data_IF_946742340136
#
_entry.id   IF_946742340136
#
_cell.length_a   1.000
_cell.length_b   1.000
_cell.length_c   1.000
_cell.angle_alpha   90.00
_cell.angle_beta   90.00
_cell.angle_gamma   90.00
#
_symmetry.space_group_name_H-M   'P 1'
#
loop_
_entity.id
_entity.type
_entity.pdbx_description
1 polymer ?
#
# COMPACT_ATOMS: atom_id res chain seq x y z
N UNK A 1 20.34 11.27 -9.26
CA UNK A 1 18.79 11.26 -8.55
C UNK A 1 18.51 12.57 -8.76
N UNK A 2 17.27 13.06 -8.82
CA UNK A 2 16.38 13.82 -8.50
C UNK A 2 15.73 13.90 -7.32
N UNK A 3 15.64 14.77 -6.99
CA UNK A 3 15.20 15.11 -5.22
C UNK A 3 13.70 15.16 -5.41
N UNK A 4 12.98 14.13 -5.60
CA UNK A 4 11.74 13.90 -4.91
C UNK A 4 11.29 14.08 -3.85
N UNK A 5 9.91 15.38 -4.12
CA UNK A 5 9.70 16.07 -3.02
C UNK A 5 8.55 15.37 -2.15
N UNK A 6 8.38 14.71 -1.23
CA UNK A 6 7.55 14.09 -0.75
C UNK A 6 6.52 14.96 0.37
N UNK A 7 6.96 15.96 0.57
CA UNK A 7 6.59 16.77 1.91
C UNK A 7 4.81 17.33 1.56
N UNK A 8 4.61 17.36 0.51
CA UNK A 8 3.11 17.32 0.09
C UNK A 8 2.60 16.13 -0.02
N UNK A 9 2.90 14.89 -0.59
CA UNK A 9 2.02 13.69 -1.22
C UNK A 9 2.09 12.55 -0.03
N UNK A 10 1.52 12.81 0.75
CA UNK A 10 1.38 11.05 2.24
C UNK A 10 0.98 9.99 1.34
N UNK A 11 0.63 10.13 0.21
CA UNK A 11 0.14 8.93 -0.14
C UNK A 11 1.83 8.17 -0.80
N UNK A 12 2.54 9.25 -1.87
CA UNK A 12 3.68 8.51 -2.18
C UNK A 12 5.25 8.48 -0.69
N UNK A 13 4.69 9.29 0.32
CA UNK A 13 5.93 9.19 1.35
C UNK A 13 4.99 8.15 2.44
N UNK A 14 3.84 8.02 2.52
CA UNK A 14 3.19 6.07 3.03
C UNK A 14 4.14 5.19 2.20
N UNK A 15 3.78 4.93 0.85
CA UNK A 15 4.50 3.60 0.39
C UNK A 15 6.20 4.10 0.07
N UNK A 16 6.72 4.96 0.26
CA UNK A 16 8.12 5.05 0.58
C UNK A 16 8.83 4.19 1.87
N UNK A 17 7.86 4.73 3.18
CA UNK A 17 7.69 4.31 4.34
C UNK A 17 7.68 2.59 4.49
N UNK A 18 6.53 2.05 3.75
CA UNK A 18 6.63 0.61 3.63
C UNK A 18 7.89 0.36 2.93
N UNK A 19 8.24 0.33 2.17
CA UNK A 19 9.40 0.11 1.12
C UNK A 19 10.98 0.47 1.88
N UNK A 20 10.99 1.77 2.87
CA UNK A 20 12.11 1.54 4.05
C UNK A 20 11.69 0.82 4.67
N UNK A 21 10.74 0.80 5.45
CA UNK A 21 10.59 -0.36 6.71
C UNK A 21 10.68 -1.62 6.65
N UNK A 22 10.60 -2.37 5.21
CA UNK A 22 11.31 -3.60 5.07
C UNK A 22 12.16 -4.30 4.03
N UNK A 23 12.78 -3.26 4.34
CA UNK A 23 14.05 -2.88 2.83
C UNK A 23 15.02 -3.91 3.33
N UNK A 24 15.14 -5.09 4.45
CA UNK A 24 15.76 -6.26 4.47
C UNK A 24 15.18 -7.36 4.32
N UNK A 25 13.70 -7.52 4.30
CA UNK A 25 12.86 -8.59 3.65
C UNK A 25 12.94 -8.68 2.36
N UNK A 26 12.03 -10.08 1.83
CA UNK A 26 12.33 -10.11 0.72
C UNK A 26 10.90 -9.34 -0.08
N UNK A 27 10.83 -8.28 -0.61
CA UNK A 27 9.77 -7.37 -0.99
C UNK A 27 8.97 -8.00 -2.67
N UNK A 28 7.97 -8.73 -2.73
CA UNK A 28 6.83 -9.17 -3.49
C UNK A 28 6.51 -7.85 -3.78
N UNK A 29 5.77 -7.54 -5.17
CA UNK A 29 4.67 -5.86 -5.59
C UNK A 29 3.98 -7.13 -6.61
N UNK A 30 2.67 -6.78 -5.76
CA UNK A 30 1.32 -6.72 -6.75
C UNK A 30 0.55 -5.25 -7.11
N UNK A 31 0.23 -5.56 -8.23
CA UNK A 31 -0.66 -4.44 -9.05
C UNK A 31 -2.04 -4.77 -9.13
N UNK A 32 -2.92 -4.46 -8.68
CA UNK A 32 -4.44 -5.04 -9.28
C UNK A 32 -5.18 -3.92 -9.54
N UNK A 33 -6.08 -3.77 -9.87
CA UNK A 33 -7.20 -2.95 -10.94
C UNK A 33 -8.01 -2.68 -9.06
N UNK A 34 -8.67 -1.51 -8.83
CA UNK A 34 -9.21 -1.34 -7.44
C UNK A 34 -10.31 -1.91 -7.87
N UNK A 35 -11.03 -2.38 -8.23
CA UNK A 35 -12.55 -3.18 -8.29
C UNK A 35 -12.11 -4.33 -8.25
N UNK A 36 -10.83 -5.22 -8.25
CA UNK A 36 -10.24 -6.86 -7.54
C UNK A 36 -10.41 -6.72 -6.23
N UNK A 37 -10.02 -5.48 -5.55
CA UNK A 37 -9.81 -5.65 -4.00
C UNK A 37 -11.09 -6.22 -3.29
N UNK A 38 -11.18 -7.34 -2.35
CA UNK A 38 -11.82 -8.05 -1.76
C UNK A 38 -11.29 -8.36 -0.51
N UNK A 39 -11.73 -7.38 0.76
CA UNK A 39 -11.69 -7.28 2.03
C UNK A 39 -11.19 -9.01 2.35
N UNK A 40 -12.34 -9.91 2.13
CA UNK A 40 -11.73 -11.43 3.00
C UNK A 40 -10.64 -11.89 2.03
N UNK A 41 -10.02 -11.30 1.29
CA UNK A 41 -8.65 -12.21 0.91
C UNK A 41 -7.44 -11.51 1.50
N UNK A 42 -8.11 -10.27 2.51
CA UNK A 42 -6.82 -10.00 3.12
C UNK A 42 -7.24 -9.69 4.37
N UNK A 43 -7.73 -10.69 5.30
CA UNK A 43 -8.17 -10.75 6.79
C UNK A 43 -7.38 -10.58 7.32
N UNK A 44 -5.60 -11.00 6.68
CA UNK A 44 -4.46 -11.57 8.00
C UNK A 44 -4.05 -10.22 7.67
N UNK A 45 -3.63 -9.53 6.62
CA UNK A 45 -3.10 -8.90 5.80
C UNK A 45 -3.52 -7.03 6.72
N UNK A 46 -2.41 -6.33 6.69
CA UNK A 46 -2.03 -5.06 6.65
C UNK A 46 -2.41 -4.03 6.09
N UNK A 47 -4.15 -3.95 6.14
CA UNK A 47 -4.70 -3.01 5.10
C UNK A 47 -4.94 -1.11 5.13
N UNK A 48 -4.60 -0.50 4.45
CA UNK A 48 -4.48 0.99 3.93
C UNK A 48 -4.88 1.59 2.72
N UNK A 49 -5.82 2.53 2.88
CA UNK A 49 -6.54 3.10 2.15
C UNK A 49 -6.35 4.32 2.18
N UNK A 50 -6.36 4.98 0.27
CA UNK A 50 -5.60 6.17 0.12
C UNK A 50 -6.62 6.62 -0.64
N UNK A 51 -6.63 8.11 -0.52
CA UNK A 51 -7.08 8.88 -0.97
C UNK A 51 -6.20 9.87 -1.84
N UNK A 52 -5.46 9.96 -2.71
CA UNK A 52 -4.23 10.74 -3.17
C UNK A 52 -5.11 12.49 -4.25
N UNK A 53 -6.48 12.38 -4.33
CA UNK A 53 -7.08 13.68 -4.65
C UNK A 53 -7.34 14.80 -2.85
N UNK A 54 -7.15 13.74 -1.42
CA UNK A 54 -7.46 14.30 -0.88
C UNK A 54 -6.58 14.25 -0.09
N UNK A 55 -5.19 13.69 -0.47
CA UNK A 55 -3.89 13.69 0.04
C UNK A 55 -4.06 12.71 1.14
N UNK A 56 -4.93 11.64 1.69
CA UNK A 56 -5.26 10.74 3.00
C UNK A 56 -5.08 9.46 3.14
N UNK A 57 -4.45 9.31 3.87
CA UNK A 57 -4.05 7.70 4.18
C UNK A 57 -4.65 7.40 5.49
N UNK A 58 -5.78 5.80 5.85
CA UNK A 58 -6.11 5.80 6.60
C UNK A 58 -5.65 3.95 6.53
N UNK A 59 -6.20 3.49 7.90
CA UNK A 59 -6.43 1.94 8.09
C UNK A 59 -8.15 1.89 7.80
N UNK A 60 -8.76 2.81 8.25
CA UNK A 60 -10.11 2.48 8.32
C UNK A 60 -10.69 2.92 6.46
N UNK A 61 -11.55 2.46 6.15
CA UNK A 61 -12.36 2.16 4.75
C UNK A 61 -12.32 3.47 4.46
N UNK A 62 -11.96 3.65 3.36
CA UNK A 62 -12.40 5.02 2.96
C UNK A 62 -13.79 5.47 2.06
N UNK A 63 -14.83 5.96 1.83
CA UNK A 63 -15.79 5.99 0.66
C UNK A 63 -15.14 5.86 -0.64
N UNK A 64 -14.81 6.92 -1.19
CA UNK A 64 -13.99 7.21 -2.71
C UNK A 64 -12.27 6.92 -2.64
N UNK A 65 -12.01 5.87 -2.16
CA UNK A 65 -10.36 5.25 -2.51
C UNK A 65 -9.64 5.31 -3.64
N UNK A 66 -9.05 6.14 -3.92
CA UNK A 66 -7.68 5.67 -4.87
C UNK A 66 -7.14 4.84 -5.16
N UNK A 67 -6.43 4.79 -3.97
CA UNK A 67 -5.85 3.19 -4.21
C UNK A 67 -6.23 2.48 -2.91
N UNK A 68 -5.64 1.01 -2.67
CA UNK A 68 -5.90 0.78 -1.47
C UNK A 68 -4.10 -0.21 -1.54
N UNK A 69 -3.49 -0.44 -0.29
CA UNK A 69 -2.29 -1.14 -0.21
C UNK A 69 -2.64 -1.78 0.87
N UNK A 70 -2.21 -3.56 0.56
CA UNK A 70 -2.58 -4.55 1.64
C UNK A 70 -0.69 -5.27 1.16
N UNK A 71 -0.80 -5.05 2.90
CA UNK A 71 0.79 -5.72 3.40
C UNK A 71 0.35 -7.00 4.04
N UNK A 72 1.32 -8.00 3.06
CA UNK A 72 1.08 -9.45 3.90
C UNK A 72 2.43 -9.98 3.83
N UNK A 73 3.07 -10.03 5.59
CA UNK A 73 3.92 -10.80 6.13
C UNK A 73 3.51 -12.19 6.27
N UNK A 74 4.87 -12.95 5.24
CA UNK A 74 5.23 -14.41 5.77
C UNK A 74 5.97 -14.62 6.52
N UNK A 75 5.55 -14.85 7.86
CA UNK A 75 6.64 -15.55 8.99
C UNK A 75 7.07 -16.13 8.78
N UNK A 76 7.17 -17.52 7.99
CA UNK A 76 7.70 -18.56 7.52
C UNK A 76 8.78 -18.30 6.41
N UNK A 77 8.44 -17.56 5.26
CA UNK A 77 9.78 -17.52 4.59
C UNK A 77 10.49 -15.76 4.15
N UNK A 78 9.75 -15.18 5.97
CA UNK A 78 10.60 -13.89 5.25
C UNK A 78 10.03 -13.11 4.29
N UNK A 79 9.35 -13.24 3.99
CA UNK A 79 8.94 -12.74 2.41
C UNK A 79 7.71 -11.66 2.59
N UNK A 80 7.56 -10.50 2.56
CA UNK A 80 6.78 -9.68 2.56
C UNK A 80 5.96 -9.26 1.14
N UNK A 81 4.77 -9.48 1.29
CA UNK A 81 3.80 -9.40 -0.56
C UNK A 81 3.37 -7.61 -0.37
N UNK A 82 3.51 -7.27 -0.52
CA UNK A 82 2.58 -5.54 -1.05
C UNK A 82 1.78 -5.80 -2.21
N UNK A 83 0.55 -5.56 -1.86
CA UNK A 83 -0.51 -5.20 -3.20
C UNK A 83 -0.75 -3.90 -3.17
N UNK A 84 -1.16 -3.24 -4.19
CA UNK A 84 -1.80 -1.91 -4.17
C UNK A 84 -2.37 -2.35 -5.20
N UNK A 85 -3.63 -1.81 -5.42
CA UNK A 85 -4.85 -2.07 -5.93
C UNK A 85 -4.90 -0.72 -6.42
N UNK A 86 -5.11 0.10 -7.30
CA UNK A 86 -5.31 1.10 -8.34
C UNK A 86 -6.48 1.33 -9.02
N UNK A 87 -6.82 2.31 -9.90
CA UNK A 87 -7.41 2.21 -11.08
C UNK A 87 -6.53 2.50 -11.83
N UNK A 88 -6.52 1.81 -12.81
CA UNK A 88 -5.99 1.85 -14.04
C UNK A 88 -5.44 3.26 -14.88
#
# INVERSE_FOLDING_TARGET
>A
MRKLEVNKDKSLAFLLGIIYGYRTAHIGLEIKDLTEFDKKNHINDRVYYLNRKSNTVSSEELEEPTHICAIREEKQSGKVLIFIYKRR
#
